data_IF_830966196302
#
_entry.id   IF_830966196302
#
_cell.length_a   1.000
_cell.length_b   1.000
_cell.length_c   1.000
_cell.angle_alpha   90.00
_cell.angle_beta   90.00
_cell.angle_gamma   90.00
#
_symmetry.space_group_name_H-M   'P 1'
#
loop_
_entity.id
_entity.type
_entity.pdbx_description
1 polymer ?
#
# COMPACT_ATOMS: atom_id res chain seq x y z
N UNK A 1 9.60 12.64 13.46
CA UNK A 1 9.35 10.72 13.81
C UNK A 1 9.80 9.96 12.32
N UNK A 2 11.02 9.42 12.95
CA UNK A 2 12.01 8.44 12.23
C UNK A 2 11.39 7.22 11.61
N UNK A 3 10.13 6.63 12.61
CA UNK A 3 8.87 5.49 12.05
C UNK A 3 8.92 5.73 10.33
N UNK A 4 8.21 6.70 9.86
CA UNK A 4 8.02 6.80 8.41
C UNK A 4 9.23 6.13 7.56
N UNK A 5 10.53 6.80 7.56
CA UNK A 5 11.09 6.35 6.82
C UNK A 5 11.84 5.02 6.87
N UNK A 6 11.64 4.34 8.06
CA UNK A 6 11.93 3.10 8.10
C UNK A 6 10.37 2.21 7.75
N UNK A 7 9.45 2.66 8.00
CA UNK A 7 8.19 2.07 6.92
C UNK A 7 8.63 1.65 5.67
N UNK A 8 8.82 2.99 5.32
CA UNK A 8 8.99 3.09 3.39
C UNK A 8 10.38 2.06 3.25
N UNK A 9 11.45 2.19 3.96
CA UNK A 9 12.81 1.65 4.06
C UNK A 9 12.26 0.13 3.43
N UNK A 10 11.51 -0.70 4.76
CA UNK A 10 11.29 -2.14 4.74
C UNK A 10 10.31 -2.50 4.02
N UNK A 11 9.04 -1.60 3.47
CA UNK A 11 8.39 -1.87 2.44
C UNK A 11 8.89 -1.77 1.18
N UNK A 12 9.73 -0.84 0.78
CA UNK A 12 10.21 -1.07 -0.37
C UNK A 12 11.48 -2.05 -0.56
N UNK A 13 12.18 -2.75 0.52
CA UNK A 13 12.86 -3.59 0.51
C UNK A 13 12.25 -5.51 0.86
N UNK A 14 10.99 -5.28 1.05
CA UNK A 14 10.51 -6.78 1.04
C UNK A 14 9.49 -6.45 0.02
N UNK A 15 8.98 -5.87 -0.81
CA UNK A 15 8.10 -5.63 -1.94
C UNK A 15 8.38 -6.46 -2.79
N UNK A 16 9.18 -6.70 -3.52
CA UNK A 16 9.71 -7.58 -4.73
C UNK A 16 9.38 -9.26 -3.89
N UNK A 17 9.61 -9.68 -2.60
CA UNK A 17 10.08 -10.66 -1.75
C UNK A 17 8.44 -10.93 -1.80
N UNK A 18 7.47 -10.46 -1.59
CA UNK A 18 6.20 -10.64 -0.81
C UNK A 18 5.16 -10.24 -2.45
N UNK A 19 5.70 -10.11 -3.56
CA UNK A 19 5.18 -9.33 -4.81
C UNK A 19 4.92 -10.37 -6.09
N UNK A 20 6.50 -11.13 -6.07
CA UNK A 20 7.19 -12.30 -6.75
C UNK A 20 5.93 -13.21 -6.42
N UNK A 21 5.52 -14.09 -5.54
CA UNK A 21 4.55 -15.31 -5.35
C UNK A 21 3.31 -14.88 -5.38
N UNK A 22 2.74 -13.73 -4.91
CA UNK A 22 1.50 -12.98 -5.30
C UNK A 22 1.02 -12.65 -6.89
N UNK A 23 2.47 -12.48 -7.12
CA UNK A 23 2.46 -12.41 -9.15
C UNK A 23 1.76 -13.88 -9.96
N UNK A 24 2.53 -14.68 -8.91
CA UNK A 24 2.27 -16.04 -9.85
C UNK A 24 1.01 -16.16 -9.50
N UNK A 25 0.75 -16.41 -8.01
CA UNK A 25 -0.71 -16.65 -7.39
C UNK A 25 -1.78 -16.35 -8.29
N UNK A 26 -1.90 -14.85 -8.71
CA UNK A 26 -2.51 -13.90 -9.17
C UNK A 26 -2.56 -14.44 -10.71
N UNK A 27 -1.64 -14.44 -11.49
CA UNK A 27 -1.56 -14.98 -12.90
C UNK A 27 -1.95 -16.34 -13.24
N UNK A 28 -1.84 -17.19 -12.44
CA UNK A 28 -2.67 -18.81 -12.62
C UNK A 28 -3.59 -18.42 -12.41
N UNK A 29 -3.89 -18.07 -11.14
CA UNK A 29 -5.72 -18.17 -11.23
C UNK A 29 -6.71 -17.28 -12.03
N UNK A 30 -6.35 -16.39 -12.74
CA UNK A 30 -7.04 -15.53 -13.96
C UNK A 30 -6.39 -16.23 -14.66
N UNK A 31 -5.58 -16.74 -15.05
CA UNK A 31 -5.21 -17.78 -16.47
C UNK A 31 -6.03 -19.28 -16.23
N UNK A 32 -6.10 -19.37 -15.39
CA UNK A 32 -7.52 -21.19 -15.34
C UNK A 32 -8.61 -20.36 -15.61
N UNK A 33 -8.82 -19.59 -14.38
CA UNK A 33 -10.43 -18.93 -14.66
C UNK A 33 -10.72 -18.66 -16.59
N UNK A 34 -9.96 -17.91 -16.69
CA UNK A 34 -10.16 -17.66 -18.65
C UNK A 34 -9.93 -18.84 -18.93
N UNK A 35 -8.95 -19.98 -18.83
CA UNK A 35 -8.73 -21.12 -19.65
C UNK A 35 -10.30 -21.99 -19.18
N UNK A 36 -10.78 -22.00 -18.33
CA UNK A 36 -12.16 -22.88 -18.13
C UNK A 36 -13.04 -21.95 -18.93
N UNK A 37 -13.46 -20.56 -18.84
CA UNK A 37 -14.46 -19.86 -19.05
C UNK A 37 -14.68 -18.97 -20.37
N UNK A 38 -13.71 -18.63 -21.01
CA UNK A 38 -13.06 -18.58 -22.31
C UNK A 38 -12.95 -19.24 -23.26
N UNK A 39 -11.93 -20.11 -23.12
CA UNK A 39 -10.83 -21.76 -23.86
C UNK A 39 -11.92 -22.74 -23.94
N UNK A 40 -12.66 -23.03 -22.80
CA UNK A 40 -13.68 -23.85 -22.80
C UNK A 40 -12.42 -25.23 -22.45
N UNK A 41 -11.48 -25.17 -22.05
CA UNK A 41 -10.57 -25.92 -21.43
C UNK A 41 -11.02 -26.96 -20.32
N UNK A 42 -10.26 -28.38 -20.41
CA UNK A 42 -10.86 -29.31 -19.22
C UNK A 42 -10.14 -28.95 -18.24
N UNK A 43 -11.12 -29.64 -16.88
CA UNK A 43 -9.97 -29.55 -15.98
C UNK A 43 -8.38 -29.54 -16.15
N UNK A 44 -8.01 -30.89 -16.35
CA UNK A 44 -6.78 -31.75 -16.36
C UNK A 44 -6.19 -30.68 -16.95
N UNK A 45 -6.62 -30.40 -17.69
CA UNK A 45 -5.61 -29.69 -19.28
C UNK A 45 -5.03 -28.08 -18.07
N UNK A 46 -5.90 -27.66 -17.31
CA UNK A 46 -5.60 -26.41 -16.50
C UNK A 46 -4.86 -26.95 -14.73
N UNK A 47 -4.63 -27.84 -14.95
CA UNK A 47 -5.01 -28.49 -13.42
C UNK A 47 -3.41 -27.98 -13.06
N UNK A 48 -2.51 -28.28 -13.49
CA UNK A 48 -1.14 -27.31 -13.57
C UNK A 48 -1.05 -26.19 -13.10
N UNK A 49 -1.88 -25.29 -13.18
CA UNK A 49 -2.09 -23.70 -12.90
C UNK A 49 -2.28 -23.38 -11.77
N UNK A 50 -3.15 -24.83 -10.84
CA UNK A 50 -3.67 -24.50 -9.39
C UNK A 50 -2.48 -25.36 -8.45
N UNK A 51 -2.01 -26.19 -9.36
CA UNK A 51 -1.00 -26.58 -8.24
C UNK A 51 0.31 -25.62 -8.40
N UNK A 52 0.83 -24.87 -9.15
CA UNK A 52 1.40 -24.03 -9.40
C UNK A 52 0.88 -22.43 -8.03
N UNK A 53 -0.48 -22.22 -8.55
CA UNK A 53 -1.44 -21.50 -7.70
C UNK A 53 -1.16 -21.00 -6.25
N UNK A 54 -1.66 -22.96 -5.88
CA UNK A 54 -1.14 -22.78 -4.41
C UNK A 54 0.14 -23.34 -3.58
N UNK A 55 1.57 -23.43 -4.67
CA UNK A 55 2.51 -24.17 -4.17
C UNK A 55 2.54 -25.42 -4.13
N UNK A 56 1.51 -26.14 -4.49
CA UNK A 56 1.23 -27.45 -4.32
C UNK A 56 2.76 -28.68 -4.50
N UNK A 57 3.81 -28.29 -5.35
CA UNK A 57 5.09 -28.97 -5.53
C UNK A 57 5.67 -28.68 -3.91
N UNK A 58 5.42 -27.72 -3.27
CA UNK A 58 6.29 -27.37 -1.93
C UNK A 58 5.76 -28.76 -0.87
N UNK A 59 4.69 -29.50 -1.29
CA UNK A 59 4.34 -30.61 -0.21
C UNK A 59 3.66 -30.29 1.13
N UNK A 60 2.77 -31.46 1.19
CA UNK A 60 2.01 -30.83 2.45
C UNK A 60 2.26 -29.92 3.49
N UNK A 61 3.58 -29.89 3.72
CA UNK A 61 4.00 -29.38 5.07
C UNK A 61 3.93 -26.94 4.52
N UNK A 62 4.46 -27.36 3.60
CA UNK A 62 5.08 -26.12 3.01
C UNK A 62 3.98 -25.24 1.93
N UNK A 63 3.24 -25.69 1.86
CA UNK A 63 1.70 -25.17 0.79
C UNK A 63 0.77 -24.47 1.56
N UNK A 64 0.10 -24.87 2.77
CA UNK A 64 -0.33 -23.62 3.79
C UNK A 64 0.58 -22.82 4.09
N UNK A 65 1.55 -23.07 4.11
CA UNK A 65 2.60 -21.79 4.85
C UNK A 65 2.94 -20.60 3.21
N UNK A 66 2.98 -21.45 2.52
CA UNK A 66 3.36 -20.52 0.84
C UNK A 66 1.88 -19.61 1.01
N UNK A 67 0.57 -20.55 1.27
CA UNK A 67 -0.66 -19.63 1.11
C UNK A 67 -0.85 -18.44 2.36
N UNK A 68 -0.16 -18.86 3.36
CA UNK A 68 -0.69 -17.76 4.44
C UNK A 68 0.18 -16.81 4.36
N UNK A 69 1.92 -16.74 3.77
CA UNK A 69 2.71 -15.76 3.76
C UNK A 69 2.03 -15.43 2.37
N UNK A 70 1.82 -15.63 1.62
CA UNK A 70 0.78 -14.63 0.28
C UNK A 70 0.05 -13.83 0.76
N UNK A 71 -0.98 -14.28 1.92
CA UNK A 71 -1.97 -13.94 2.56
C UNK A 71 -1.58 -12.49 3.26
N UNK A 72 -0.37 -12.72 4.15
CA UNK A 72 -0.13 -11.95 5.56
C UNK A 72 0.69 -11.04 4.51
N UNK A 73 1.37 -11.43 3.78
CA UNK A 73 2.40 -10.49 2.45
C UNK A 73 1.11 -9.67 1.75
N UNK A 74 -0.08 -9.93 1.60
CA UNK A 74 -0.61 -8.93 0.79
C UNK A 74 -1.26 -7.99 1.43
N UNK A 75 -1.27 -8.47 2.89
CA UNK A 75 -2.31 -7.96 3.52
C UNK A 75 -1.08 -6.18 3.94
N UNK A 76 -0.04 -7.05 4.99
CA UNK A 76 1.26 -6.11 5.03
C UNK A 76 1.40 -4.95 3.64
N UNK A 77 1.38 -5.41 2.62
CA UNK A 77 1.57 -4.41 1.59
C UNK A 77 0.22 -3.25 1.62
N UNK A 78 -1.27 -4.35 1.68
CA UNK A 78 -1.88 -2.87 1.14
C UNK A 78 -2.04 -1.91 2.28
N UNK A 79 -1.93 -2.57 3.88
CA UNK A 79 -1.80 -1.42 5.29
C UNK A 79 -0.65 -0.62 4.94
N UNK A 80 0.85 -1.10 4.59
CA UNK A 80 1.74 0.03 4.72
C UNK A 80 1.61 1.03 3.45
N UNK A 81 1.31 -0.07 2.21
CA UNK A 81 0.78 1.16 1.14
C UNK A 81 0.02 2.17 1.17
N UNK A 82 -1.18 1.43 1.79
CA UNK A 82 -2.04 2.75 2.15
C UNK A 82 -1.58 3.83 3.12
N UNK A 83 -1.36 3.65 4.29
CA UNK A 83 0.15 4.33 4.99
C UNK A 83 0.13 5.32 4.37
N UNK A 84 1.50 5.04 3.52
CA UNK A 84 2.00 5.62 3.30
C UNK A 84 1.43 6.73 2.11
N UNK A 85 0.43 6.17 0.86
CA UNK A 85 -0.60 7.18 0.20
C UNK A 85 -1.41 8.26 1.00
N UNK A 86 -1.60 7.68 2.52
CA UNK A 86 -2.52 8.89 3.20
C UNK A 86 -1.89 9.94 3.74
N UNK A 87 -0.09 9.42 3.66
CA UNK A 87 0.43 10.44 4.08
C UNK A 87 0.90 11.34 2.99
N UNK A 88 1.34 10.67 1.88
CA UNK A 88 1.44 11.73 1.00
C UNK A 88 0.23 12.61 0.60
N UNK A 89 -0.89 12.22 0.78
CA UNK A 89 -2.22 13.21 0.11
C UNK A 89 -2.90 13.88 1.50
N UNK A 90 -1.62 14.88 1.79
CA UNK A 90 -1.67 15.44 2.91
C UNK A 90 -1.81 16.97 2.67
N UNK A 91 -2.35 17.52 1.75
CA UNK A 91 -2.04 19.17 0.92
C UNK A 91 -3.06 19.76 1.84
N UNK A 92 -3.86 19.63 2.65
CA UNK A 92 -4.64 20.60 3.43
C UNK A 92 -4.02 21.16 4.69
N UNK A 93 -2.78 20.85 5.25
CA UNK A 93 -2.18 21.71 5.79
C UNK A 93 -1.23 22.78 5.12
N UNK A 94 -0.65 22.31 4.16
CA UNK A 94 0.61 23.77 3.46
C UNK A 94 -0.83 25.09 2.91
N UNK A 95 -2.16 24.67 2.57
CA UNK A 95 -3.32 25.59 2.38
C UNK A 95 -3.32 26.34 3.79
N UNK A 96 -3.75 26.10 4.58
CA UNK A 96 -3.92 26.53 6.10
C UNK A 96 -2.84 26.94 7.08
N UNK A 97 -1.15 26.65 6.59
CA UNK A 97 -0.25 27.64 6.79
C UNK A 97 -0.46 28.77 6.29
N UNK A 98 -0.51 28.74 4.37
CA UNK A 98 -0.74 30.05 3.96
C UNK A 98 -1.89 30.92 4.06
N UNK A 99 -3.05 30.60 4.92
CA UNK A 99 -4.25 31.33 5.11
C UNK A 99 -3.57 31.74 6.33
N UNK A 100 -3.18 31.32 7.39
CA UNK A 100 -2.24 31.96 8.63
C UNK A 100 -1.47 32.97 8.32
N UNK A 101 -0.09 32.76 7.40
CA UNK A 101 0.29 33.54 6.97
C UNK A 101 -0.39 34.66 6.52
N UNK A 102 -1.39 34.81 5.53
CA UNK A 102 -1.87 36.15 4.58
C UNK A 102 -2.42 36.74 5.78
N UNK A 103 -3.18 35.75 6.90
CA UNK A 103 -4.30 37.09 7.85
C UNK A 103 -3.00 37.37 8.48
N UNK A 104 -1.93 37.18 9.36
CA UNK A 104 -0.88 37.54 10.05
C UNK A 104 -0.67 39.00 9.48
N UNK A 105 -0.15 38.92 7.68
CA UNK A 105 0.19 40.22 7.04
C UNK A 105 -1.08 40.72 6.95
N UNK A 106 -2.37 40.61 7.28
CA UNK A 106 -3.29 42.02 7.51
C UNK A 106 -3.49 42.01 8.77
N UNK A 107 -3.38 41.37 9.54
CA UNK A 107 -3.37 41.98 11.02
C UNK A 107 -2.49 43.20 11.43
N UNK A 108 -3.35 44.18 10.91
CA UNK A 108 -3.06 45.67 11.28
C UNK A 108 -2.60 45.85 12.36
N UNK A 109 -1.19 46.37 13.11
CA UNK A 109 -0.58 46.67 14.30
C UNK A 109 -1.60 47.48 15.01
N UNK A 110 -2.24 46.91 16.14
CA UNK A 110 -2.55 47.77 16.87
C UNK A 110 -1.15 48.88 17.40
N UNK A 111 -2.62 50.18 16.71
CA UNK A 111 -1.52 51.28 17.57
C UNK A 111 -2.10 51.68 18.74
N UNK A 112 -0.53 51.35 19.52
CA UNK A 112 -0.51 50.91 20.64
C UNK A 112 -1.03 53.38 21.30
N UNK A 113 -1.58 53.27 22.11
CA UNK A 113 -2.45 54.41 22.55
C UNK A 113 -1.54 55.04 22.62
N UNK A 114 -0.82 56.11 22.40
CA UNK A 114 -0.08 56.73 22.70
C UNK A 114 -0.06 57.02 23.87
N UNK A 115 0.74 56.95 25.20
CA UNK A 115 0.63 57.30 26.72
C UNK A 115 0.76 59.02 26.53
N UNK A 116 -0.37 59.54 26.84
CA UNK A 116 -0.53 61.06 26.56
C UNK A 116 0.16 61.44 28.08
N UNK A 117 1.44 61.61 28.38
CA UNK A 117 2.43 62.38 28.85
C UNK A 117 2.24 63.84 29.14
N UNK A 118 1.52 63.56 31.01
CA UNK A 118 1.30 65.06 31.22
C UNK A 118 0.27 66.21 31.13
#
# INVERSE_FOLDING_TARGET
>A
MKWNQHLRKWHRTLAPIVLLPLFVTVATGVSYRLGKSWLGLSRDQVHFLMSIHEGEYLGQTLEPLYVLLNGLGLLWMLVTGAIMVFQQIKPLKKLQSGIAQVKSLFQKPSLQPLDDEK
#
